data_IF_718257714397
#
_entry.id   IF_718257714397
#
_cell.length_a   1.000
_cell.length_b   1.000
_cell.length_c   1.000
_cell.angle_alpha   90.00
_cell.angle_beta   90.00
_cell.angle_gamma   90.00
#
_symmetry.space_group_name_H-M   'P 1'
#
loop_
_entity.id
_entity.type
_entity.pdbx_description
1 polymer ?
#
# COMPACT_ATOMS: atom_id res chain seq x y z
N UNK A 1 -1.04 -16.24 -22.26
CA UNK A 1 -1.75 -15.72 -21.61
C UNK A 1 -2.15 -14.58 -21.64
N UNK A 2 -3.48 -14.22 -21.68
CA UNK A 2 -3.86 -12.75 -21.98
C UNK A 2 -4.74 -12.28 -21.22
N UNK A 3 -4.13 -11.28 -20.37
CA UNK A 3 -4.28 -10.41 -19.57
C UNK A 3 -4.27 -8.36 -20.04
N UNK A 4 -5.61 -7.80 -19.66
CA UNK A 4 -5.49 -6.35 -19.94
C UNK A 4 -5.98 -5.54 -18.58
N UNK A 5 -5.57 -4.52 -18.64
CA UNK A 5 -5.45 -3.24 -17.94
C UNK A 5 -5.22 -3.26 -16.43
N UNK A 6 -3.88 -4.67 -16.65
CA UNK A 6 -3.28 -4.71 -14.98
C UNK A 6 -2.61 -3.48 -14.32
N UNK A 7 -2.72 -3.32 -13.12
CA UNK A 7 -1.80 -2.25 -13.06
C UNK A 7 -0.16 -3.21 -12.04
N UNK A 8 1.30 -2.40 -12.49
CA UNK A 8 2.50 -2.35 -12.13
C UNK A 8 2.79 -1.54 -12.18
N UNK A 9 3.85 -1.68 -11.32
CA UNK A 9 5.33 -1.03 -11.31
C UNK A 9 5.77 -0.70 -12.71
N UNK A 10 6.15 -0.25 -13.53
CA UNK A 10 6.51 0.21 -14.76
C UNK A 10 8.35 -0.37 -15.02
N UNK A 11 8.76 0.49 -13.51
CA UNK A 11 10.03 -0.27 -14.04
C UNK A 11 10.27 -1.75 -13.52
N UNK A 12 9.45 -2.28 -12.27
CA UNK A 12 9.08 -4.04 -12.56
C UNK A 12 9.67 -4.73 -13.79
N UNK A 13 11.10 -5.67 -13.26
CA UNK A 13 11.22 -6.45 -14.79
C UNK A 13 10.19 -7.45 -14.98
N UNK A 14 9.79 -8.30 -13.42
CA UNK A 14 8.85 -8.93 -13.43
C UNK A 14 7.36 -8.56 -13.16
N UNK A 15 6.18 -9.58 -13.65
CA UNK A 15 4.79 -9.30 -12.90
C UNK A 15 4.28 -10.65 -12.08
N UNK A 16 3.73 -10.84 -10.94
CA UNK A 16 2.98 -11.85 -10.30
C UNK A 16 1.72 -11.32 -10.96
N UNK A 17 0.92 -12.03 -11.76
CA UNK A 17 -0.45 -11.99 -12.09
C UNK A 17 -0.94 -13.68 -11.05
N UNK A 18 -1.98 -13.17 -10.23
CA UNK A 18 -2.55 -14.04 -9.78
C UNK A 18 -4.10 -14.30 -10.77
N UNK A 19 -4.69 -15.57 -11.12
CA UNK A 19 -5.97 -16.27 -11.71
C UNK A 19 -6.39 -16.94 -10.17
N UNK A 20 -7.31 -16.39 -9.77
CA UNK A 20 -8.53 -16.54 -8.84
C UNK A 20 -9.53 -17.59 -8.90
N UNK A 21 -9.45 -18.31 -10.05
CA UNK A 21 -10.54 -19.23 -10.48
C UNK A 21 -9.08 -20.65 -10.30
N UNK A 22 -8.14 -20.54 -10.87
CA UNK A 22 -7.09 -21.88 -10.74
C UNK A 22 -6.15 -21.42 -9.81
N UNK A 23 -6.18 -21.02 -8.77
CA UNK A 23 -5.40 -20.49 -7.81
C UNK A 23 -3.75 -20.61 -8.07
N UNK A 24 -3.65 -19.92 -9.01
CA UNK A 24 -2.33 -19.92 -10.16
C UNK A 24 -1.86 -18.59 -9.87
N UNK A 25 -0.82 -18.70 -9.71
CA UNK A 25 0.56 -17.52 -9.66
C UNK A 25 1.07 -17.27 -11.04
N UNK A 26 1.11 -16.54 -12.23
CA UNK A 26 1.80 -16.82 -13.02
C UNK A 26 3.12 -15.65 -13.05
N UNK A 27 4.26 -16.16 -12.81
CA UNK A 27 5.04 -15.24 -12.97
C UNK A 27 5.47 -15.08 -14.44
N UNK A 28 5.93 -13.54 -14.71
CA UNK A 28 5.52 -12.95 -16.37
C UNK A 28 6.97 -12.05 -16.37
N UNK A 29 7.54 -12.43 -17.20
CA UNK A 29 8.71 -11.39 -17.38
C UNK A 29 8.23 -10.33 -18.56
N UNK A 30 8.20 -8.80 -18.10
CA UNK A 30 7.63 -7.43 -18.45
C UNK A 30 8.74 -7.31 -19.72
N UNK A 31 9.03 -8.17 -20.01
CA UNK A 31 10.39 -7.18 -21.19
C UNK A 31 9.95 -8.54 -22.61
N UNK A 32 9.36 -9.27 -22.34
CA UNK A 32 8.45 -10.31 -22.95
C UNK A 32 8.00 -9.73 -24.23
N UNK A 33 8.52 -10.25 -25.55
CA UNK A 33 7.34 -10.03 -26.77
C UNK A 33 6.12 -10.47 -26.53
N UNK A 34 4.88 -9.23 -26.24
CA UNK A 34 3.46 -9.32 -26.16
C UNK A 34 3.16 -8.47 -24.88
N UNK A 35 4.08 -7.97 -24.45
CA UNK A 35 3.77 -7.71 -22.82
C UNK A 35 3.76 -5.82 -23.71
N UNK A 36 2.93 -5.16 -23.00
CA UNK A 36 3.05 -3.78 -23.72
C UNK A 36 2.81 -2.96 -22.29
N UNK A 37 3.15 -1.58 -22.15
CA UNK A 37 3.38 -0.82 -21.07
C UNK A 37 2.65 0.48 -21.99
N UNK A 38 1.52 0.54 -21.09
CA UNK A 38 0.51 1.79 -21.26
C UNK A 38 0.82 3.15 -20.13
N UNK A 39 0.43 3.90 -21.03
CA UNK A 39 0.31 5.28 -19.57
C UNK A 39 0.40 5.24 -18.27
N UNK A 40 1.30 5.84 -17.81
CA UNK A 40 1.33 5.88 -16.61
C UNK A 40 -0.03 6.31 -15.38
N UNK A 41 -0.79 5.44 -14.83
CA UNK A 41 -1.64 5.86 -14.05
C UNK A 41 -2.05 6.63 -13.11
N UNK A 42 -2.37 7.82 -13.37
CA UNK A 42 -3.20 8.83 -12.33
C UNK A 42 -4.40 8.64 -11.73
N UNK A 43 -3.56 8.71 -10.46
CA UNK A 43 -3.88 8.25 -8.77
C UNK A 43 -3.77 9.75 -7.80
N UNK A 44 -5.11 9.98 -6.92
CA UNK A 44 -5.42 10.57 -5.93
C UNK A 44 -3.85 10.78 -5.47
N UNK A 45 -3.35 9.45 -4.41
CA UNK A 45 -2.51 9.20 -3.44
C UNK A 45 -1.55 8.45 -4.42
N UNK A 46 -0.23 8.39 -3.98
CA UNK A 46 0.35 7.29 -4.50
C UNK A 46 1.23 7.93 -5.58
N UNK A 47 1.21 8.91 -5.78
CA UNK A 47 1.86 9.49 -7.18
C UNK A 47 3.20 9.34 -7.32
N UNK A 48 4.10 8.91 -6.38
CA UNK A 48 5.72 8.45 -6.33
C UNK A 48 5.74 6.92 -6.76
N UNK A 49 4.68 6.23 -6.81
CA UNK A 49 4.89 5.04 -7.34
C UNK A 49 4.44 4.94 -8.98
N UNK A 50 5.68 3.97 -9.46
CA UNK A 50 5.61 4.41 -10.83
C UNK A 50 4.49 3.63 -11.74
N UNK A 51 3.58 3.49 -11.37
CA UNK A 51 2.29 2.54 -11.55
C UNK A 51 1.63 2.60 -13.10
N UNK A 52 1.84 2.22 -14.14
CA UNK A 52 0.92 1.72 -15.35
C UNK A 52 0.35 0.88 -15.50
N UNK A 53 -0.94 1.09 -16.14
CA UNK A 53 -1.61 0.03 -16.70
C UNK A 53 -0.24 -1.18 -18.11
N UNK A 54 -0.82 -2.48 -17.72
CA UNK A 54 -0.02 -3.67 -18.51
C UNK A 54 -0.67 -4.39 -19.21
N UNK A 55 -1.08 -4.41 -20.31
CA UNK A 55 -1.59 -5.46 -21.19
C UNK A 55 -0.65 -6.62 -21.68
N UNK A 56 -0.70 -8.45 -21.55
CA UNK A 56 -0.59 -8.88 -21.94
C UNK A 56 -1.83 -9.76 -23.12
N UNK A 57 -0.44 -10.12 -24.40
CA UNK A 57 -0.83 -10.93 -25.29
C UNK A 57 0.17 -11.64 -25.50
N UNK A 58 -1.00 -13.23 -25.37
CA UNK A 58 -0.32 -14.38 -25.79
C UNK A 58 1.28 -14.19 -25.54
N UNK A 59 1.49 -14.03 -24.27
CA UNK A 59 3.06 -14.08 -23.56
C UNK A 59 3.13 -15.59 -22.73
N UNK A 60 4.20 -16.17 -22.94
CA UNK A 60 4.46 -17.59 -21.83
C UNK A 60 4.74 -17.09 -20.78
N UNK A 61 4.44 -17.65 -19.49
CA UNK A 61 5.15 -17.36 -17.94
C UNK A 61 6.50 -17.97 -18.25
N UNK A 62 6.90 -17.63 -17.38
CA UNK A 62 8.61 -18.41 -16.73
C UNK A 62 8.75 -19.19 -16.06
N UNK A 63 7.32 -19.06 -15.13
CA UNK A 63 6.68 -19.92 -13.65
C UNK A 63 5.24 -20.00 -13.94
N UNK A 64 4.60 -21.23 -13.59
CA UNK A 64 3.53 -21.19 -13.06
C UNK A 64 3.70 -21.58 -11.37
N UNK A 65 3.35 -21.01 -10.42
CA UNK A 65 3.05 -21.52 -8.88
C UNK A 65 1.87 -22.00 -8.94
N UNK A 66 1.27 -23.17 -8.28
CA UNK A 66 -0.06 -23.37 -8.10
C UNK A 66 -0.23 -22.93 -6.22
N UNK A 67 -0.85 -22.06 -5.91
CA UNK A 67 -0.97 -21.76 -4.72
C UNK A 67 -2.47 -22.62 -3.49
N UNK A 68 -2.49 -23.24 -3.44
CA UNK A 68 -3.05 -24.17 -2.09
C UNK A 68 -3.97 -22.59 -1.00
N UNK A 69 -4.87 -22.95 -0.51
CA UNK A 69 -5.76 -21.91 0.51
C UNK A 69 -4.86 -21.63 1.68
N UNK A 70 -4.16 -22.43 2.19
CA UNK A 70 -2.91 -22.04 3.33
C UNK A 70 -1.82 -20.97 2.63
N UNK A 71 -1.20 -21.04 1.62
CA UNK A 71 -0.05 -20.65 1.12
C UNK A 71 -1.29 -19.20 0.96
N UNK A 72 -2.01 -19.16 0.15
CA UNK A 72 -3.13 -18.01 -0.34
C UNK A 72 -3.67 -16.96 1.19
N UNK A 73 -3.50 -17.76 2.26
CA UNK A 73 -4.17 -17.15 3.98
C UNK A 73 -2.61 -16.70 4.28
N UNK A 74 -1.11 -17.03 4.14
CA UNK A 74 -0.15 -16.57 4.13
C UNK A 74 0.00 -15.18 3.60
N UNK A 75 -0.08 -15.45 1.92
CA UNK A 75 0.09 -14.11 1.17
C UNK A 75 -0.53 -12.90 1.71
N UNK A 76 -1.95 -13.60 1.69
CA UNK A 76 -2.96 -11.96 2.77
C UNK A 76 -2.52 -11.65 3.92
N UNK A 77 -2.10 -12.36 4.62
CA UNK A 77 -1.79 -11.84 5.70
C UNK A 77 -0.42 -10.84 5.98
N UNK A 78 0.47 -11.49 5.09
CA UNK A 78 1.50 -11.21 4.93
C UNK A 78 1.46 -9.31 3.82
N UNK A 79 0.13 -9.05 2.96
CA UNK A 79 -0.13 -7.76 3.06
C UNK A 79 -0.49 -7.14 3.88
N UNK A 80 -1.48 -7.76 4.41
CA UNK A 80 -1.88 -7.27 5.77
C UNK A 80 -1.40 -6.37 7.15
N UNK A 81 -0.17 -7.42 7.12
CA UNK A 81 1.32 -6.98 7.75
C UNK A 81 1.67 -5.97 7.56
N UNK A 82 1.99 -5.64 5.75
CA UNK A 82 2.61 -5.00 5.54
C UNK A 82 2.10 -3.18 5.48
N UNK A 83 0.71 -3.40 5.07
CA UNK A 83 -0.13 -2.15 4.96
C UNK A 83 -0.44 -1.55 6.32
N UNK A 84 -0.44 -2.18 7.45
CA UNK A 84 -0.64 -1.99 9.03
C UNK A 84 0.53 -1.33 8.98
N UNK A 85 1.95 -1.84 8.74
CA UNK A 85 3.22 -1.18 9.40
C UNK A 85 3.48 0.51 8.49
N UNK A 86 2.80 0.17 7.12
CA UNK A 86 3.17 1.41 6.56
C UNK A 86 1.98 2.76 6.80
N UNK A 87 1.18 2.03 7.01
CA UNK A 87 -0.48 2.80 7.84
C UNK A 87 0.25 3.80 9.50
N UNK A 88 0.87 2.45 10.24
CA UNK A 88 1.25 3.23 11.28
C UNK A 88 2.72 4.02 11.58
N UNK A 89 3.41 3.64 10.56
CA UNK A 89 4.41 4.68 10.39
C UNK A 89 3.84 6.09 9.71
N UNK A 90 2.98 6.55 8.71
CA UNK A 90 2.09 7.54 8.39
C UNK A 90 1.40 8.18 9.82
N UNK A 91 1.08 7.46 10.29
CA UNK A 91 0.24 8.19 11.53
C UNK A 91 1.29 9.08 12.70
N UNK A 92 1.98 8.06 12.62
CA UNK A 92 3.23 8.03 13.70
C UNK A 92 3.79 9.56 13.01
N UNK A 93 4.29 9.62 12.07
CA UNK A 93 4.85 10.73 11.25
C UNK A 93 3.66 12.08 11.54
N UNK A 94 2.62 11.87 11.43
CA UNK A 94 1.19 13.01 11.31
C UNK A 94 1.45 13.51 12.52
N UNK A 95 1.45 12.29 13.49
CA UNK A 95 1.25 12.85 14.63
C UNK A 95 2.29 13.64 15.48
N UNK A 96 3.49 13.24 15.20
CA UNK A 96 4.66 14.35 15.58
C UNK A 96 4.63 15.49 14.98
N UNK A 97 4.07 15.43 13.60
CA UNK A 97 4.16 16.63 12.96
C UNK A 97 3.35 17.54 13.57
N UNK A 98 1.39 17.22 14.11
CA UNK A 98 0.60 17.89 14.26
C UNK A 98 0.78 18.07 15.89
N UNK A 99 1.39 17.30 17.07
CA UNK A 99 1.80 17.47 17.64
C UNK A 99 2.79 18.88 18.36
N UNK A 100 3.70 18.98 17.47
CA UNK A 100 4.38 20.04 17.25
C UNK A 100 4.45 21.16 16.85
N UNK A 101 3.44 21.10 15.88
CA UNK A 101 2.40 22.21 15.19
C UNK A 101 1.87 22.91 16.78
N UNK A 102 0.86 22.44 17.05
CA UNK A 102 -0.07 22.82 18.07
C UNK A 102 0.55 23.32 19.28
N UNK A 103 1.85 22.96 19.67
CA UNK A 103 2.63 23.69 20.79
C UNK A 103 3.31 24.71 20.19
N UNK A 104 3.47 24.65 19.18
CA UNK A 104 4.47 26.17 18.54
C UNK A 104 3.28 26.91 17.95
N UNK A 105 1.94 26.58 17.83
CA UNK A 105 1.32 27.90 16.94
C UNK A 105 0.64 28.40 18.12
N UNK A 106 1.01 29.77 17.97
CA UNK A 106 -0.18 30.72 18.87
C UNK A 106 -1.16 31.20 18.34
N UNK A 107 -2.91 31.24 18.96
CA UNK A 107 -3.63 31.95 18.56
C UNK A 107 -4.43 32.21 19.81
N UNK A 108 -5.05 33.45 19.79
CA UNK A 108 -6.33 34.09 21.02
C UNK A 108 -5.66 33.48 22.51
N UNK A 109 -4.14 34.24 22.04
CA UNK A 109 -3.60 34.82 23.53
C UNK A 109 -3.14 33.55 23.79
N UNK A 110 -2.60 32.42 22.96
CA UNK A 110 -1.92 31.43 23.43
C UNK A 110 -1.54 29.68 22.39
N UNK A 111 -1.31 28.62 23.22
CA UNK A 111 -0.59 27.53 22.31
C UNK A 111 -2.04 26.50 21.66
N UNK A 112 -2.05 26.59 20.74
CA UNK A 112 -3.28 25.66 20.41
C UNK A 112 -3.71 24.29 21.23
N UNK A 113 -2.76 23.88 21.62
CA UNK A 113 -2.81 23.25 22.59
C UNK A 113 -3.69 23.67 24.09
N UNK A 114 -4.01 24.87 23.84
CA UNK A 114 -4.80 25.00 25.91
C UNK A 114 -6.21 24.69 25.30
N UNK A 115 -6.50 24.56 23.89
CA UNK A 115 -8.05 24.38 23.38
C UNK A 115 -8.00 23.02 23.83
N UNK A 116 -9.19 22.81 24.59
CA UNK A 116 -9.68 21.38 25.05
C UNK A 116 -9.77 20.49 23.28
N UNK A 117 -10.05 21.55 22.43
CA UNK A 117 -11.08 20.03 21.31
C UNK A 117 -9.78 19.98 20.46
N UNK A 118 -8.57 20.61 20.21
CA UNK A 118 -7.45 20.39 19.83
C UNK A 118 -6.37 18.88 20.56
N UNK A 119 -6.87 19.17 22.18
CA UNK A 119 -6.62 18.02 23.16
C UNK A 119 -7.07 16.52 22.81
N UNK A 120 -8.45 16.30 22.20
CA UNK A 120 -9.40 15.70 22.18
C UNK A 120 -8.82 14.90 20.98
N UNK A 121 -9.01 15.59 19.83
CA UNK A 121 -8.16 15.11 18.27
C UNK A 121 -6.73 14.97 19.02
N UNK A 122 -5.96 15.42 19.23
CA UNK A 122 -4.29 14.54 19.53
C UNK A 122 -4.96 13.37 20.34
N UNK A 123 -5.44 13.04 21.13
CA UNK A 123 -5.65 12.00 21.90
C UNK A 123 -6.30 10.91 21.10
N UNK A 124 -7.19 10.96 20.19
CA UNK A 124 -7.99 10.11 19.34
C UNK A 124 -6.92 9.67 18.25
N UNK A 125 -6.15 10.75 17.45
CA UNK A 125 -4.58 10.39 16.90
C UNK A 125 -3.82 9.68 17.70
N UNK A 126 -3.80 9.50 18.59
CA UNK A 126 -2.57 8.99 19.95
C UNK A 126 -3.41 7.47 19.63
N UNK A 127 -4.93 7.00 19.95
CA UNK A 127 -5.19 6.01 20.33
C UNK A 127 -5.12 5.31 19.40
N UNK A 128 -5.80 5.90 17.93
CA UNK A 128 -5.38 5.54 16.36
C UNK A 128 -4.19 5.31 15.99
N UNK A 129 -3.28 5.16 16.75
CA UNK A 129 -2.17 5.30 16.36
C UNK A 129 -1.07 4.01 17.07
N UNK A 130 -1.71 3.81 18.48
CA UNK A 130 -1.83 2.76 18.85
C UNK A 130 -2.17 1.13 18.71
N UNK A 131 -3.53 1.65 18.35
CA UNK A 131 -4.12 0.88 17.47
C UNK A 131 -3.56 -0.19 16.52
N UNK A 132 -3.07 0.96 15.45
CA UNK A 132 -2.17 0.21 14.64
C UNK A 132 -0.58 -0.13 14.94
N UNK A 133 -0.17 -0.21 15.84
CA UNK A 133 1.05 -0.23 16.32
C UNK A 133 1.15 -2.04 16.79
N UNK A 134 0.00 -1.77 17.40
CA UNK A 134 -0.80 -3.86 18.00
C UNK A 134 -0.67 -4.19 16.68
N UNK A 135 -1.57 -3.79 15.67
CA UNK A 135 -1.91 -4.95 14.67
C UNK A 135 -0.38 -4.73 13.89
N UNK A 136 0.62 -4.08 13.80
CA UNK A 136 1.50 -3.91 12.95
C UNK A 136 2.78 -5.15 13.52
N UNK A 137 2.88 -5.61 14.90
CA UNK A 137 3.11 -6.28 15.51
C UNK A 137 2.78 -7.88 16.00
N UNK A 138 1.46 -7.47 15.97
CA UNK A 138 0.56 -8.95 15.84
C UNK A 138 0.64 -10.36 15.40
N UNK A 139 1.57 -10.50 14.67
CA UNK A 139 1.74 -11.25 13.08
C UNK A 139 3.07 -11.93 13.76
#
# INVERSE_FOLDING_TARGET
MNFRNYVNNSAASYALLQDHITSTIYVVNLENIGVTHRKKVYRLGWRTANLANINIDRVEPIQLIHIDESKQEIWRASHDVLDSVIAYGTVQCAFERVTSYTQQRFQFGGPLTQFQVVRHKLVDIAIERENLNTLSIAY
#
